data_IF_424196867654
#
_entry.id   IF_424196867654
#
_cell.length_a   1.000
_cell.length_b   1.000
_cell.length_c   1.000
_cell.angle_alpha   90.00
_cell.angle_beta   90.00
_cell.angle_gamma   90.00
#
_symmetry.space_group_name_H-M   'P 1'
#
loop_
_entity.id
_entity.type
_entity.pdbx_description
1 polymer ?
#
# COMPACT_ATOMS: atom_id res chain seq x y z
N UNK A 1 3.88 -5.06 1.54
CA UNK A 1 4.68 -5.87 2.63
C UNK A 1 2.95 -5.51 3.27
N UNK A 2 1.67 -6.07 2.58
CA UNK A 2 1.03 -5.86 3.36
C UNK A 2 0.30 -7.04 4.04
N UNK A 3 1.55 -8.21 3.65
CA UNK A 3 1.33 -9.85 4.77
C UNK A 3 1.58 -9.38 5.79
N UNK A 4 3.08 -8.83 5.46
CA UNK A 4 3.99 -8.73 6.89
C UNK A 4 3.50 -7.79 7.55
N UNK A 5 3.29 -6.75 7.23
CA UNK A 5 2.49 -5.59 8.09
C UNK A 5 1.46 -5.02 8.64
N UNK A 6 0.93 -4.63 7.11
CA UNK A 6 -0.31 -4.10 6.96
C UNK A 6 -1.23 -4.37 7.75
N UNK A 7 -1.86 -5.82 7.23
CA UNK A 7 -3.00 -6.75 7.50
C UNK A 7 -2.92 -7.29 8.90
N UNK A 8 -1.63 -7.43 9.46
CA UNK A 8 -1.78 -7.80 10.83
C UNK A 8 -1.65 -7.05 11.82
N UNK A 9 -1.25 -5.63 11.12
CA UNK A 9 -1.29 -4.37 12.23
C UNK A 9 -2.63 -3.42 12.30
N UNK A 10 -3.41 -3.53 11.12
CA UNK A 10 -4.81 -3.45 11.53
C UNK A 10 -5.59 -4.63 11.49
N UNK A 11 -5.19 -5.83 11.45
CA UNK A 11 -6.40 -6.92 12.32
C UNK A 11 -6.21 -6.54 13.76
N UNK A 12 -4.58 -6.30 14.56
CA UNK A 12 -4.80 -6.20 15.90
C UNK A 12 -5.40 -4.78 16.45
N UNK A 13 -5.31 -3.54 15.73
CA UNK A 13 -5.95 -2.59 15.67
C UNK A 13 -7.58 -2.45 15.87
N UNK A 14 -7.95 -3.71 15.13
CA UNK A 14 -9.61 -3.76 15.13
C UNK A 14 -10.53 -4.77 16.94
N UNK A 15 -9.14 -5.58 16.86
CA UNK A 15 -9.48 -6.73 17.84
C UNK A 15 -9.04 -5.44 19.28
N UNK A 16 -8.22 -4.17 19.68
CA UNK A 16 -8.05 -3.69 20.36
C UNK A 16 -9.29 -2.61 20.56
N UNK A 17 -9.82 -2.65 19.76
CA UNK A 17 -11.29 -1.45 19.53
C UNK A 17 -12.40 -2.01 19.36
N UNK A 18 -12.10 -3.37 20.00
CA UNK A 18 -13.98 -4.23 19.67
C UNK A 18 -14.40 -4.02 18.32
N UNK A 19 -14.01 -3.68 17.08
CA UNK A 19 -14.30 -3.68 15.50
C UNK A 19 -13.98 -5.51 15.28
N UNK A 20 -15.04 -5.48 14.82
CA UNK A 20 -15.39 -6.94 14.02
C UNK A 20 -14.43 -6.88 12.52
N UNK A 21 -13.59 -8.12 12.60
CA UNK A 21 -12.94 -8.41 11.51
C UNK A 21 -13.61 -8.59 10.34
N UNK A 22 -13.31 -7.79 9.10
CA UNK A 22 -13.53 -8.39 7.81
C UNK A 22 -13.24 -9.41 7.52
N UNK A 23 -14.20 -10.10 6.21
CA UNK A 23 -13.59 -11.46 5.94
C UNK A 23 -12.18 -11.72 4.93
N UNK A 24 -11.90 -10.47 4.75
CA UNK A 24 -10.54 -10.77 4.17
C UNK A 24 -9.27 -10.54 5.21
N UNK A 25 -9.65 -9.87 6.35
CA UNK A 25 -8.60 -10.20 7.10
C UNK A 25 -8.58 -11.49 8.06
N UNK A 26 -9.96 -12.06 8.19
CA UNK A 26 -9.63 -13.86 9.04
C UNK A 26 -9.13 -14.64 8.07
N UNK A 27 -7.70 -14.68 8.21
CA UNK A 27 -6.83 -15.57 7.26
C UNK A 27 -6.20 -16.84 8.15
N UNK A 28 -6.92 -16.77 9.69
CA UNK A 28 -6.39 -17.70 10.36
C UNK A 28 -6.59 -19.39 10.08
N UNK A 29 -6.07 -20.00 9.32
CA UNK A 29 -6.29 -21.86 9.30
C UNK A 29 -6.90 -22.25 7.59
N UNK A 30 -6.58 -20.58 7.03
CA UNK A 30 -6.80 -21.07 5.76
C UNK A 30 -5.44 -21.34 5.08
N UNK A 31 -5.50 -21.67 4.09
CA UNK A 31 -5.24 -22.24 2.97
C UNK A 31 -4.23 -21.00 1.90
N UNK A 32 -3.34 -21.15 1.67
CA UNK A 32 -2.75 -20.17 0.70
C UNK A 32 -3.28 -19.67 -0.26
N UNK A 33 -4.28 -20.66 -1.38
CA UNK A 33 -4.69 -20.45 -2.34
C UNK A 33 -6.44 -20.06 -1.78
N UNK A 34 -6.76 -19.95 -0.46
CA UNK A 34 -7.89 -19.52 -0.11
C UNK A 34 -7.83 -18.25 0.57
N UNK A 35 -6.33 -17.57 -0.12
CA UNK A 35 -6.26 -15.81 0.67
C UNK A 35 -5.96 -15.31 -0.43
N UNK A 36 -7.00 -14.42 -0.85
CA UNK A 36 -6.90 -13.58 -1.97
C UNK A 36 -6.07 -12.25 -2.11
N UNK A 37 -4.93 -12.27 -0.98
CA UNK A 37 -4.19 -11.39 -0.75
C UNK A 37 -2.51 -11.23 -1.38
N UNK A 38 -2.81 -10.26 -2.57
CA UNK A 38 -1.62 -10.12 -3.34
C UNK A 38 -0.91 -9.17 -2.78
N UNK A 39 0.45 -9.16 -2.56
CA UNK A 39 0.97 -8.63 -2.08
C UNK A 39 2.67 -7.90 -2.98
N UNK A 40 2.67 -6.85 -3.92
CA UNK A 40 4.02 -6.84 -4.73
C UNK A 40 4.94 -7.11 -4.20
N UNK A 41 5.51 -7.01 -2.66
CA UNK A 41 6.62 -7.20 -2.61
C UNK A 41 6.86 -8.75 -2.56
N UNK A 42 5.58 -10.09 -2.38
CA UNK A 42 6.02 -11.05 -2.22
C UNK A 42 6.17 -11.34 -3.73
N UNK A 43 5.48 -11.10 -4.29
CA UNK A 43 5.36 -10.99 -6.39
C UNK A 43 6.91 -10.48 -6.76
N UNK A 44 7.75 -9.56 -6.31
CA UNK A 44 8.63 -9.47 -6.67
C UNK A 44 9.83 -9.93 -6.30
N UNK A 45 9.74 -10.88 -5.13
CA UNK A 45 11.26 -11.09 -4.25
C UNK A 45 11.75 -12.67 -5.11
N UNK A 46 11.16 -13.09 -6.21
CA UNK A 46 11.48 -14.30 -6.87
C UNK A 46 12.29 -15.36 -6.20
N UNK A 47 11.70 -15.56 -4.73
CA UNK A 47 12.07 -16.65 -3.71
C UNK A 47 13.35 -15.92 -2.69
N UNK A 48 13.78 -14.81 -3.08
CA UNK A 48 14.54 -13.90 -2.15
C UNK A 48 13.80 -13.59 -0.65
N UNK A 49 14.05 -14.35 0.11
CA UNK A 49 13.70 -13.84 1.63
C UNK A 49 14.34 -13.24 2.53
N UNK A 50 15.50 -12.28 2.23
CA UNK A 50 16.53 -12.07 2.83
C UNK A 50 16.54 -10.38 2.25
N UNK A 51 16.04 -9.65 1.44
CA UNK A 51 15.77 -8.46 0.81
C UNK A 51 14.78 -7.98 0.40
N UNK A 52 13.90 -6.94 1.56
CA UNK A 52 12.97 -5.64 1.56
C UNK A 52 13.74 -4.49 0.63
N UNK A 53 12.81 -4.28 -0.77
CA UNK A 53 12.87 -3.53 -1.93
C UNK A 53 11.43 -2.52 -1.11
N UNK A 54 12.36 -1.49 -1.15
CA UNK A 54 11.07 -0.22 -0.64
C UNK A 54 10.39 -0.14 -1.81
N UNK A 55 9.38 0.60 -1.78
CA UNK A 55 8.36 1.39 -3.10
C UNK A 55 9.16 2.05 -4.04
N UNK A 56 9.94 2.77 -3.05
CA UNK A 56 10.64 4.00 -3.87
C UNK A 56 11.78 3.77 -4.88
N UNK A 57 12.31 2.40 -4.32
CA UNK A 57 13.53 1.84 -5.27
C UNK A 57 12.92 1.11 -6.21
N UNK A 58 12.18 0.35 -6.15
CA UNK A 58 10.86 -0.44 -7.25
C UNK A 58 10.42 0.79 -8.09
N UNK A 59 9.72 1.34 -7.71
CA UNK A 59 9.78 2.58 -8.82
C UNK A 59 10.41 2.94 -9.54
N UNK A 60 11.85 3.83 -8.90
CA UNK A 60 12.74 4.05 -9.75
C UNK A 60 13.07 2.72 -10.42
N UNK A 61 13.50 1.73 -10.77
CA UNK A 61 14.06 0.87 -11.03
C UNK A 61 13.27 0.35 -12.34
N UNK A 62 11.75 0.52 -11.83
CA UNK A 62 10.63 -0.27 -13.12
C UNK A 62 10.41 1.39 -14.14
N UNK A 63 11.11 2.25 -13.96
CA UNK A 63 10.50 3.98 -14.76
C UNK A 63 9.04 4.03 -14.04
N UNK A 64 8.94 3.91 -13.15
CA UNK A 64 7.34 4.43 -12.51
C UNK A 64 7.51 5.85 -12.36
N UNK A 65 7.44 6.75 -12.13
CA UNK A 65 7.32 8.08 -11.88
C UNK A 65 6.91 7.90 -10.16
N UNK A 66 8.08 7.85 -9.28
CA UNK A 66 8.10 7.98 -7.88
C UNK A 66 6.97 8.60 -7.13
N UNK A 67 6.23 8.20 -6.04
CA UNK A 67 5.34 8.72 -5.27
C UNK A 67 5.45 9.73 -4.27
N UNK A 68 6.99 9.68 -4.11
CA UNK A 68 7.47 10.58 -2.80
C UNK A 68 8.51 11.65 -3.19
N UNK A 69 7.58 13.02 -3.79
CA UNK A 69 8.03 14.36 -3.63
C UNK A 69 7.42 15.58 -2.50
N UNK A 70 6.44 14.66 -1.20
CA UNK A 70 6.09 15.80 -0.34
C UNK A 70 6.70 15.32 0.88
N UNK A 71 6.42 14.24 1.74
CA UNK A 71 6.43 13.99 2.44
C UNK A 71 6.81 12.18 2.50
N UNK A 72 7.54 11.59 3.78
CA UNK A 72 7.80 9.90 3.95
C UNK A 72 7.14 9.86 5.43
N UNK A 73 7.13 8.14 6.09
CA UNK A 73 6.36 7.89 6.52
C UNK A 73 6.84 8.00 8.84
N UNK A 74 7.80 8.76 8.12
CA UNK A 74 8.22 9.33 9.62
C UNK A 74 7.88 10.78 9.73
N UNK A 75 7.54 10.93 8.82
CA UNK A 75 6.97 12.64 9.04
C UNK A 75 5.33 12.81 9.09
N UNK A 76 4.21 11.40 8.90
CA UNK A 76 3.04 11.95 9.16
C UNK A 76 2.39 11.98 10.57
N UNK A 77 3.23 11.40 11.84
CA UNK A 77 3.03 12.08 12.72
C UNK A 77 3.19 13.59 13.43
N UNK A 78 4.16 14.12 12.49
CA UNK A 78 4.11 15.63 13.09
C UNK A 78 3.25 16.17 11.70
N UNK A 79 2.73 15.99 10.81
CA UNK A 79 1.71 16.32 10.18
C UNK A 79 0.68 16.44 10.59
N UNK A 80 0.54 14.69 11.10
CA UNK A 80 -1.01 15.08 11.78
C UNK A 80 -0.92 16.18 12.89
N UNK A 81 0.25 15.96 13.85
CA UNK A 81 -0.22 16.06 15.21
C UNK A 81 0.33 17.69 15.39
N UNK A 82 0.98 18.44 14.37
CA UNK A 82 1.61 20.05 14.60
C UNK A 82 0.84 20.17 13.55
N UNK A 83 0.93 20.14 12.14
CA UNK A 83 0.66 20.58 11.16
C UNK A 83 -0.74 20.62 11.00
N UNK A 84 -1.67 19.70 11.68
CA UNK A 84 -2.96 19.69 11.98
C UNK A 84 -3.65 19.18 10.47
N UNK A 85 -2.58 18.84 9.16
CA UNK A 85 -3.01 18.48 7.84
C UNK A 85 -3.26 16.99 7.63
N UNK A 86 -4.79 16.57 7.87
CA UNK A 86 -5.02 15.17 6.89
C UNK A 86 -4.92 15.45 5.92
N UNK A 87 -5.17 16.35 5.13
CA UNK A 87 -5.37 16.18 3.59
C UNK A 87 -3.99 15.71 2.58
N UNK A 88 -2.74 16.43 2.94
CA UNK A 88 -1.62 15.67 2.88
C UNK A 88 -1.37 14.36 3.43
N UNK A 89 -1.26 14.26 4.44
CA UNK A 89 -1.29 12.74 4.71
C UNK A 89 -2.41 11.61 3.44
N UNK A 90 -3.59 11.89 3.35
CA UNK A 90 -4.91 11.62 2.68
C UNK A 90 -3.92 11.37 0.71
N UNK A 91 -3.14 12.74 0.56
CA UNK A 91 -2.90 12.53 -0.68
C UNK A 91 -2.05 11.83 -0.98
N UNK A 92 -0.86 11.72 0.29
CA UNK A 92 0.42 10.78 0.25
C UNK A 92 -0.03 9.54 0.04
N UNK A 93 -0.82 8.94 0.76
CA UNK A 93 -1.28 7.62 0.72
C UNK A 93 -2.04 7.30 -0.81
N UNK A 94 -2.43 8.50 -1.03
CA UNK A 94 -3.34 8.14 -2.89
C UNK A 94 -2.30 7.75 -3.82
N UNK A 95 -1.05 8.68 -3.25
CA UNK A 95 0.35 8.20 -4.34
C UNK A 95 1.02 6.96 -4.13
N UNK A 96 1.07 6.48 -3.03
CA UNK A 96 1.41 5.17 -2.62
C UNK A 96 0.61 4.46 -3.48
N UNK A 97 -0.91 4.11 -3.18
CA UNK A 97 -1.77 3.40 -3.39
C UNK A 97 -1.67 3.28 -5.43
N UNK A 98 -1.72 5.18 -5.72
CA UNK A 98 -1.66 4.75 -7.23
C UNK A 98 0.22 3.54 -7.54
N UNK A 99 1.37 4.22 -6.96
CA UNK A 99 2.53 3.39 -6.96
C UNK A 99 2.20 2.06 -7.10
N UNK A 100 1.91 1.74 -6.05
CA UNK A 100 1.45 -0.04 -6.33
C UNK A 100 0.51 -0.54 -7.13
N UNK A 101 -0.60 0.14 -7.71
CA UNK A 101 -0.96 -0.50 -8.74
C UNK A 101 -0.17 -0.19 -10.27
N UNK A 102 0.60 0.89 -10.41
CA UNK A 102 1.60 1.04 -11.85
C UNK A 102 2.41 -0.13 -11.74
N UNK A 103 3.34 -0.38 -10.41
CA UNK A 103 4.00 -1.45 -10.08
C UNK A 103 3.33 -2.70 -10.19
N UNK A 104 2.03 -3.03 -10.05
CA UNK A 104 1.54 -4.67 -10.24
C UNK A 104 0.87 -4.29 -11.70
N UNK A 105 0.86 -3.41 -12.53
CA UNK A 105 0.69 -3.64 -14.34
C UNK A 105 2.17 -3.82 -14.34
N UNK A 106 2.74 -3.29 -14.19
CA UNK A 106 4.19 -3.35 -15.10
C UNK A 106 4.71 -4.75 -14.84
N UNK A 107 4.47 -5.30 -13.56
CA UNK A 107 5.02 -6.92 -13.31
C UNK A 107 3.65 -7.82 -14.41
N UNK A 108 2.70 -7.36 -14.78
CA UNK A 108 1.76 -8.49 -15.73
C UNK A 108 2.21 -7.68 -17.14
N UNK A 109 3.10 -6.67 -17.24
CA UNK A 109 2.75 -6.35 -18.49
C UNK A 109 2.42 -5.61 -19.26
N UNK A 110 1.26 -5.06 -18.50
CA UNK A 110 0.09 -4.36 -19.17
C UNK A 110 0.63 -2.63 -19.10
N UNK A 111 0.44 -1.96 -20.25
CA UNK A 111 0.29 -0.54 -19.97
C UNK A 111 -0.09 0.34 -18.71
N UNK A 112 0.62 1.34 -18.28
CA UNK A 112 1.11 1.53 -17.11
C UNK A 112 -0.77 2.58 -17.10
N UNK A 113 -1.14 3.12 -16.28
CA UNK A 113 -2.46 3.97 -15.98
C UNK A 113 -1.82 5.85 -16.68
N UNK A 114 -2.66 5.81 -17.54
CA UNK A 114 -1.83 7.68 -18.30
C UNK A 114 -3.25 8.39 -16.96
N UNK A 115 -3.24 9.57 -16.59
CA UNK A 115 -3.52 11.11 -16.26
C UNK A 115 -4.89 10.64 -16.27
N UNK A 116 -5.49 10.61 -17.91
CA UNK A 116 -6.89 10.73 -17.81
C UNK A 116 -7.74 9.00 -17.43
N UNK A 117 -6.99 7.93 -17.33
CA UNK A 117 -7.86 6.87 -16.32
C UNK A 117 -7.56 6.98 -15.25
N UNK A 118 -6.86 7.70 -14.58
CA UNK A 118 -6.98 8.04 -12.89
C UNK A 118 -8.22 9.00 -12.36
N UNK A 119 -9.09 8.76 -11.78
CA UNK A 119 -10.13 9.36 -11.32
C UNK A 119 -9.77 9.96 -9.28
N UNK A 120 -9.80 10.97 -8.95
CA UNK A 120 -10.19 11.21 -7.62
C UNK A 120 -11.69 11.50 -7.02
N UNK A 121 -11.54 10.13 -6.18
CA UNK A 121 -12.81 10.57 -5.95
C UNK A 121 -13.03 11.67 -4.44
N UNK A 122 -14.10 12.19 -4.07
CA UNK A 122 -14.14 13.29 -2.52
C UNK A 122 -14.66 12.27 -1.69
N UNK A 123 -14.08 12.08 -0.61
CA UNK A 123 -14.52 11.11 0.51
C UNK A 123 -16.27 11.66 0.81
N UNK A 124 -16.55 10.64 0.53
CA UNK A 124 -18.07 10.74 1.31
C UNK A 124 -18.31 11.07 2.51
N UNK A 125 -18.97 12.38 2.75
CA UNK A 125 -19.08 12.66 4.48
C UNK A 125 -20.50 12.63 4.78
#
# INVERSE_FOLDING_TARGET
NGKEFDFPYIARRMVIHGLELPGPLQVAGKKPWEVSHLDTMELWKFGDYKHYTSLKLLTHVLGIQSPKDDIDGSQVADVYYKDKNVDRIAKYCEKDVLAVAQVLLRFEQIPLLSEDEIAHVAPKG
#
